data_IF_152891766854
#
_entry.id   IF_152891766854
#
_cell.length_a   1.000
_cell.length_b   1.000
_cell.length_c   1.000
_cell.angle_alpha   90.00
_cell.angle_beta   90.00
_cell.angle_gamma   90.00
#
_symmetry.space_group_name_H-M   'P 1'
#
loop_
_entity.id
_entity.type
_entity.pdbx_description
1 polymer ?
#
# COMPACT_ATOMS: atom_id res chain seq x y z
N UNK A 1 11.00 34.39 -10.56
CA UNK A 1 10.27 34.36 -9.54
C UNK A 1 8.82 34.97 -10.24
N UNK A 2 8.53 33.22 -10.18
CA UNK A 2 6.82 33.30 -10.59
C UNK A 2 6.15 32.78 -9.23
N UNK A 3 5.28 32.99 -8.45
CA UNK A 3 5.18 32.38 -7.04
C UNK A 3 3.94 31.23 -7.55
N UNK A 4 4.17 30.87 -6.51
CA UNK A 4 3.44 28.76 -6.69
C UNK A 4 1.88 29.45 -6.03
N UNK A 5 0.56 29.51 -7.33
CA UNK A 5 -0.61 29.16 -7.00
C UNK A 5 -1.11 28.38 -7.72
N UNK A 6 -1.08 26.94 -7.38
CA UNK A 6 -2.42 25.81 -7.41
C UNK A 6 -1.94 24.71 -7.20
N UNK A 7 -1.43 24.22 -6.75
CA UNK A 7 -0.98 22.91 -5.93
C UNK A 7 -1.67 22.96 -4.70
N UNK A 8 -2.85 21.96 -4.40
CA UNK A 8 -3.51 22.14 -3.45
C UNK A 8 -2.45 21.31 -1.99
N UNK A 9 -1.25 22.56 -1.64
CA UNK A 9 -0.20 22.31 -0.74
C UNK A 9 -1.13 22.89 0.61
N UNK A 10 -1.75 21.96 1.40
CA UNK A 10 -2.20 22.65 2.59
C UNK A 10 -1.11 22.61 4.06
N UNK A 11 -0.57 22.94 3.48
CA UNK A 11 0.33 23.60 4.78
C UNK A 11 1.73 24.61 4.15
N UNK A 12 2.26 24.55 4.96
CA UNK A 12 3.72 26.11 4.54
C UNK A 12 4.70 24.58 4.46
N UNK A 13 5.32 24.83 3.11
CA UNK A 13 6.70 24.21 2.83
C UNK A 13 7.55 25.19 3.59
N UNK A 14 8.06 24.98 4.99
CA UNK A 14 9.20 25.20 5.16
C UNK A 14 10.45 24.39 4.53
N UNK A 15 11.28 25.43 3.53
CA UNK A 15 12.38 24.93 3.09
C UNK A 15 13.37 25.14 3.85
N UNK A 16 14.04 23.85 4.15
CA UNK A 16 15.48 23.85 5.33
C UNK A 16 16.57 23.34 4.32
N UNK A 17 17.33 24.30 3.56
CA UNK A 17 18.66 24.07 2.70
C UNK A 17 19.71 23.02 3.49
N UNK A 18 19.72 22.33 3.45
CA UNK A 18 21.36 21.36 3.58
C UNK A 18 21.97 21.52 1.87
N UNK A 19 23.00 21.76 1.62
CA UNK A 19 23.48 21.92 0.73
C UNK A 19 23.61 20.81 -0.43
N UNK A 20 22.70 21.42 -1.44
CA UNK A 20 23.11 20.38 -2.90
C UNK A 20 21.91 19.19 -3.01
N UNK A 21 20.83 19.15 -2.20
CA UNK A 21 19.33 18.22 -1.59
C UNK A 21 18.55 18.95 -1.15
N UNK A 22 17.14 19.28 -2.00
CA UNK A 22 15.85 19.88 -1.29
C UNK A 22 15.07 18.87 -0.73
N UNK A 23 14.60 19.49 0.06
CA UNK A 23 13.43 18.10 0.94
C UNK A 23 12.17 19.27 1.38
N UNK A 24 11.10 17.84 0.94
CA UNK A 24 9.88 18.78 1.69
C UNK A 24 9.18 17.98 2.60
N UNK A 25 8.97 19.21 3.50
CA UNK A 25 8.70 19.04 4.95
C UNK A 25 7.39 19.08 5.06
N UNK A 26 6.73 18.30 4.10
CA UNK A 26 5.07 17.79 4.05
C UNK A 26 4.50 16.75 3.39
N UNK A 27 3.37 16.38 3.58
CA UNK A 27 2.83 15.55 2.70
C UNK A 27 2.90 16.56 1.33
N UNK A 28 3.22 15.04 0.12
CA UNK A 28 3.11 16.00 -1.09
C UNK A 28 1.81 15.44 -2.18
N UNK A 29 1.12 16.08 -3.01
CA UNK A 29 -0.17 15.05 -3.45
C UNK A 29 0.04 15.75 -4.86
N UNK A 30 -0.45 14.53 -5.72
CA UNK A 30 -0.60 14.98 -7.34
C UNK A 30 -1.65 13.96 -7.59
N UNK A 31 -3.02 14.86 -8.25
CA UNK A 31 -4.06 14.31 -8.87
C UNK A 31 -4.41 14.65 -10.25
N UNK A 32 -5.88 14.46 -10.81
CA UNK A 32 -6.29 14.90 -11.79
C UNK A 32 -6.22 16.45 -12.59
N UNK A 33 -6.26 17.16 -11.27
CA UNK A 33 -6.48 18.76 -10.88
C UNK A 33 -5.14 19.34 -11.75
N UNK A 34 -3.87 18.61 -11.57
CA UNK A 34 -2.66 19.27 -11.63
C UNK A 34 -2.44 19.55 -13.20
N UNK A 35 -1.98 20.86 -13.42
CA UNK A 35 -2.35 21.56 -14.46
C UNK A 35 -0.71 21.47 -15.26
N UNK A 36 0.38 20.63 -14.71
CA UNK A 36 1.70 20.65 -15.08
C UNK A 36 1.60 19.20 -15.63
N UNK A 37 2.51 19.54 -17.01
CA UNK A 37 3.52 18.72 -17.86
C UNK A 37 4.23 17.72 -16.70
N UNK A 38 4.38 16.49 -17.82
CA UNK A 38 5.76 15.23 -16.74
C UNK A 38 7.52 16.45 -16.66
N UNK A 39 7.27 17.23 -17.65
CA UNK A 39 8.47 17.77 -17.73
C UNK A 39 8.69 19.10 -17.23
N UNK A 40 7.42 19.76 -16.42
CA UNK A 40 7.59 20.60 -15.99
C UNK A 40 7.59 19.57 -14.15
N UNK A 41 7.03 18.77 -13.76
CA UNK A 41 7.30 17.88 -12.28
C UNK A 41 8.75 17.59 -12.48
N UNK A 42 9.03 16.87 -13.75
CA UNK A 42 10.40 16.45 -13.76
C UNK A 42 11.59 17.73 -13.43
N UNK A 43 11.52 18.93 -13.50
CA UNK A 43 12.11 19.88 -13.08
C UNK A 43 11.98 20.34 -11.72
N UNK A 44 10.43 20.46 -11.34
CA UNK A 44 10.26 20.93 -9.94
C UNK A 44 10.91 19.78 -9.37
N UNK A 45 10.94 18.92 -9.29
CA UNK A 45 12.09 17.79 -8.76
C UNK A 45 13.06 16.92 -8.84
N UNK A 46 13.76 17.19 -9.44
CA UNK A 46 15.03 17.28 -10.49
C UNK A 46 16.43 17.50 -9.20
N UNK A 47 15.86 17.97 -8.20
CA UNK A 47 16.52 18.05 -6.81
C UNK A 47 16.46 17.75 -5.49
N UNK A 48 15.15 17.56 -5.25
CA UNK A 48 14.14 16.70 -4.34
C UNK A 48 14.64 15.42 -3.87
N UNK A 49 15.85 14.96 -2.68
CA UNK A 49 15.58 13.73 -2.37
C UNK A 49 14.78 12.91 -1.70
N UNK A 50 14.46 13.67 -0.76
CA UNK A 50 13.54 13.50 0.63
C UNK A 50 12.47 13.84 0.43
N UNK A 51 11.57 13.47 0.98
CA UNK A 51 9.93 13.97 1.57
C UNK A 51 9.98 13.34 2.98
N UNK A 52 9.78 14.31 3.89
CA UNK A 52 9.78 14.33 5.54
C UNK A 52 8.24 14.51 5.81
N UNK A 53 7.45 13.24 5.51
CA UNK A 53 5.97 13.35 5.21
C UNK A 53 5.65 11.82 4.72
N UNK A 54 4.69 12.39 3.98
CA UNK A 54 4.38 11.76 2.52
C UNK A 54 4.02 11.54 1.06
N UNK A 55 3.81 10.89 0.29
CA UNK A 55 3.47 10.88 -0.72
C UNK A 55 2.34 10.68 -1.57
N UNK A 56 1.60 10.91 -2.04
CA UNK A 56 0.34 10.64 -2.74
C UNK A 56 0.05 11.08 -4.21
N UNK A 57 -0.15 9.78 -5.05
CA UNK A 57 -0.59 9.77 -6.28
C UNK A 57 -1.94 9.31 -6.41
N UNK A 58 -3.06 10.42 -6.92
CA UNK A 58 -3.96 9.58 -7.43
C UNK A 58 -4.52 10.03 -8.32
N UNK A 59 -6.17 8.83 -8.67
CA UNK A 59 -6.51 9.48 -10.00
C UNK A 59 -5.96 10.40 -11.08
N UNK A 60 -4.28 9.81 -11.20
CA UNK A 60 -3.48 10.92 -12.42
C UNK A 60 -3.48 9.66 -13.89
N UNK A 61 -3.86 10.70 -15.01
CA UNK A 61 -3.31 10.20 -16.12
C UNK A 61 -1.72 9.15 -16.46
N UNK A 62 -1.16 9.45 -15.59
CA UNK A 62 0.28 9.32 -15.46
C UNK A 62 0.78 7.98 -15.65
N UNK A 63 1.19 7.65 -17.18
CA UNK A 63 1.91 6.29 -16.94
C UNK A 63 3.09 5.62 -16.63
N UNK A 64 4.10 6.67 -16.01
CA UNK A 64 4.96 6.80 -14.77
C UNK A 64 5.14 7.73 -14.05
N UNK A 65 6.13 7.50 -13.37
CA UNK A 65 6.33 8.52 -12.26
C UNK A 65 7.64 8.99 -12.30
N UNK A 66 8.41 8.88 -13.47
CA UNK A 66 9.89 9.08 -13.25
C UNK A 66 10.19 10.38 -13.54
N UNK A 67 9.58 11.68 -13.17
CA UNK A 67 9.82 12.58 -12.51
C UNK A 67 10.47 12.49 -11.16
N UNK A 68 9.63 11.91 -10.66
CA UNK A 68 10.36 11.54 -8.74
C UNK A 68 11.55 10.68 -8.62
N UNK A 69 12.32 10.51 -9.78
CA UNK A 69 13.13 9.57 -10.10
C UNK A 69 14.57 10.02 -8.98
N UNK A 70 14.53 11.42 -8.51
CA UNK A 70 15.35 11.95 -7.70
C UNK A 70 15.20 11.71 -5.92
N UNK A 71 13.98 11.36 -5.86
CA UNK A 71 13.58 10.84 -4.06
C UNK A 71 13.94 9.38 -4.30
N UNK A 72 15.26 9.69 -3.25
CA UNK A 72 15.31 8.45 -2.70
C UNK A 72 14.81 7.58 -1.65
N UNK A 73 14.06 8.64 -0.57
CA UNK A 73 13.45 8.58 0.71
C UNK A 73 12.00 9.15 0.79
N UNK A 74 11.40 8.70 1.64
CA UNK A 74 10.07 8.87 2.78
C UNK A 74 10.55 9.06 4.08
N UNK A 75 11.09 10.00 4.73
CA UNK A 75 11.23 9.49 6.54
C UNK A 75 9.32 9.66 7.34
N UNK A 76 9.29 8.64 7.01
CA UNK A 76 8.13 8.67 7.75
C UNK A 76 7.89 9.45 9.39
N UNK A 77 6.88 9.57 9.39
CA UNK A 77 6.46 10.97 10.07
C UNK A 77 5.74 9.84 11.50
N UNK A 78 6.20 9.39 12.81
CA UNK A 78 5.78 8.61 13.46
C UNK A 78 4.16 9.04 14.07
N UNK A 79 3.94 10.25 13.96
CA UNK A 79 2.71 10.74 14.70
C UNK A 79 1.75 10.82 13.93
N UNK A 80 1.96 10.69 12.49
CA UNK A 80 1.39 10.37 11.27
C UNK A 80 0.14 9.15 11.10
N UNK A 81 -0.97 9.49 10.96
CA UNK A 81 -1.63 8.10 10.66
C UNK A 81 -2.31 7.94 9.38
N UNK A 82 -1.58 7.11 8.47
CA UNK A 82 -1.99 7.00 7.36
C UNK A 82 -0.76 6.72 6.53
N UNK A 83 -0.65 5.96 5.54
CA UNK A 83 0.28 5.10 4.55
C UNK A 83 1.50 6.47 3.99
N UNK A 84 2.64 6.07 4.01
CA UNK A 84 4.01 6.90 3.77
C UNK A 84 3.88 7.08 2.55
N UNK A 85 3.85 6.17 1.22
CA UNK A 85 3.06 6.34 0.41
C UNK A 85 1.77 5.73 -0.20
N UNK A 86 0.92 6.52 -0.70
CA UNK A 86 -0.08 5.56 -1.71
C UNK A 86 -0.11 6.53 -3.53
N UNK A 87 -0.56 5.48 -3.93
CA UNK A 87 -0.70 5.29 -5.00
C UNK A 87 -1.79 4.65 -5.45
N UNK A 88 -3.15 5.25 -5.81
CA UNK A 88 -4.16 5.26 -6.06
C UNK A 88 -5.79 5.53 -6.71
N UNK A 89 -5.97 4.61 -8.13
CA UNK A 89 -6.54 4.80 -8.77
C UNK A 89 -5.78 5.63 -10.02
N UNK A 90 -4.74 5.28 -10.40
CA UNK A 90 -4.03 5.50 -11.70
C UNK A 90 -4.24 4.83 -12.47
N UNK A 91 -5.88 5.01 -13.48
CA UNK A 91 -6.17 4.23 -14.79
C UNK A 91 -5.31 3.63 -16.02
N UNK A 92 -3.62 4.74 -16.04
CA UNK A 92 -3.19 4.71 -17.50
C UNK A 92 -1.71 4.03 -16.46
N UNK A 93 -1.45 3.88 -15.25
CA UNK A 93 -0.04 3.82 -14.78
C UNK A 93 0.27 2.85 -14.85
N UNK A 94 1.37 2.65 -15.78
CA UNK A 94 2.17 1.36 -15.95
C UNK A 94 3.48 0.80 -14.76
N UNK A 95 3.73 1.92 -14.85
CA UNK A 95 5.62 1.55 -14.07
C UNK A 95 5.28 2.32 -13.11
N UNK A 96 5.87 2.26 -11.38
CA UNK A 96 6.97 2.80 -10.61
C UNK A 96 7.95 2.58 -10.31
N UNK A 97 9.13 1.95 -11.03
CA UNK A 97 9.82 1.36 -10.91
C UNK A 97 11.29 2.64 -10.52
N UNK A 98 10.84 3.75 -10.58
CA UNK A 98 11.67 4.84 -10.59
C UNK A 98 11.66 5.33 -8.99
N UNK A 99 10.36 4.60 -8.41
CA UNK A 99 9.97 5.19 -7.00
C UNK A 99 10.01 3.92 -6.47
N UNK A 100 10.79 3.27 -6.04
CA UNK A 100 10.85 2.15 -5.30
C UNK A 100 11.62 2.32 -3.66
N UNK A 101 11.50 2.62 -3.06
CA UNK A 101 12.12 2.46 -2.01
C UNK A 101 13.03 1.64 -1.02
N UNK A 102 14.36 1.58 -0.45
CA UNK A 102 14.84 0.84 0.59
C UNK A 102 14.37 0.71 1.94
N UNK A 103 12.92 1.69 2.72
CA UNK A 103 12.67 1.39 3.51
C UNK A 103 11.31 0.93 4.21
N UNK A 104 11.18 0.67 5.07
CA UNK A 104 9.52 0.23 5.55
C UNK A 104 8.66 0.90 5.87
N UNK A 105 8.17 1.32 4.38
CA UNK A 105 6.99 2.39 4.55
C UNK A 105 6.09 1.58 4.72
N UNK A 106 4.86 2.38 5.45
CA UNK A 106 3.44 1.78 4.89
C UNK A 106 2.91 1.95 3.98
N UNK A 107 2.46 1.38 3.15
CA UNK A 107 2.22 1.63 1.60
C UNK A 107 0.41 1.31 1.33
N UNK A 108 0.05 2.18 0.66
CA UNK A 108 -1.48 2.10 -0.09
C UNK A 108 -0.66 1.76 -2.21
N UNK A 109 -1.13 0.71 -2.65
CA UNK A 109 -1.40 0.81 -3.94
C UNK A 109 -2.45 -0.10 -4.33
N UNK A 110 -3.47 0.68 -4.87
CA UNK A 110 -4.80 0.05 -5.62
C UNK A 110 -5.26 0.70 -6.56
N UNK A 111 -5.78 -0.04 -7.33
CA UNK A 111 -6.74 0.59 -8.01
C UNK A 111 -6.50 0.56 -9.28
N UNK A 112 -5.22 0.07 -9.49
CA UNK A 112 -4.19 0.65 -10.85
C UNK A 112 -4.03 -0.72 -11.71
N UNK A 113 -5.03 -0.73 -12.60
CA UNK A 113 -5.06 -1.91 -13.27
C UNK A 113 -4.25 -2.14 -14.20
N UNK A 114 -3.26 -1.24 -14.61
CA UNK A 114 -2.29 -1.32 -15.75
C UNK A 114 -0.85 -1.85 -14.93
N UNK A 115 -1.21 -1.30 -13.71
CA UNK A 115 0.42 -1.62 -12.49
C UNK A 115 0.99 -2.81 -12.61
N UNK A 116 1.98 -2.93 -13.15
CA UNK A 116 2.58 -4.32 -12.31
C UNK A 116 3.25 -3.83 -11.59
N UNK A 117 3.23 -4.94 -10.07
CA UNK A 117 4.43 -4.67 -9.82
C UNK A 117 5.78 -5.56 -8.85
N UNK A 118 6.56 -5.00 -8.83
CA UNK A 118 7.86 -6.02 -8.16
C UNK A 118 7.07 -6.15 -6.91
N UNK A 119 6.60 -7.65 -6.69
CA UNK A 119 6.38 -8.04 -5.26
C UNK A 119 7.23 -8.65 -4.50
N UNK A 120 9.12 -8.80 -5.19
CA UNK A 120 9.97 -9.31 -4.24
C UNK A 120 11.37 -8.12 -3.87
N UNK A 121 10.78 -7.15 -4.63
CA UNK A 121 11.30 -5.58 -3.57
C UNK A 121 9.87 -5.28 -2.91
N UNK A 122 8.29 -5.17 -2.82
CA UNK A 122 8.09 -4.80 -1.92
C UNK A 122 7.49 -5.77 -0.44
N UNK A 123 7.92 -7.37 -1.19
CA UNK A 123 7.84 -7.97 0.18
C UNK A 123 9.54 -8.06 1.12
N UNK A 124 10.67 -7.37 0.89
CA UNK A 124 11.85 -7.54 1.14
C UNK A 124 11.84 -6.17 1.96
N UNK A 125 11.69 -4.65 1.17
CA UNK A 125 11.87 -3.52 2.12
C UNK A 125 10.52 -2.86 2.56
N UNK A 126 9.10 -3.15 2.21
CA UNK A 126 8.00 -2.40 2.74
C UNK A 126 7.71 -2.95 4.12
N UNK A 127 6.93 -2.20 5.02
CA UNK A 127 6.24 -2.47 6.11
C UNK A 127 4.88 -3.44 5.71
N UNK A 128 4.54 -3.99 6.65
CA UNK A 128 3.72 -4.91 6.24
C UNK A 128 2.34 -4.02 6.67
N UNK A 129 2.31 -3.18 7.34
CA UNK A 129 1.28 -2.23 7.33
C UNK A 129 0.93 -1.46 5.84
N UNK A 130 0.00 -2.52 4.94
CA UNK A 130 -0.06 -2.39 3.55
C UNK A 130 -1.47 -2.25 3.11
N UNK A 131 -1.87 -1.84 1.90
CA UNK A 131 -3.26 -2.13 1.17
C UNK A 131 -2.58 -2.19 -0.16
N UNK A 132 -2.67 -3.48 -0.99
CA UNK A 132 -2.47 -3.27 -2.15
C UNK A 132 -3.55 -4.42 -2.75
N UNK A 133 -4.06 -3.71 -3.84
CA UNK A 133 -5.63 -4.78 -4.14
C UNK A 133 -5.94 -3.99 -5.59
N UNK A 134 -6.07 -4.71 -6.98
CA UNK A 134 -6.54 -4.34 -7.50
C UNK A 134 -5.22 -3.49 -8.64
N UNK A 135 -4.37 -3.98 -8.76
CA UNK A 135 -3.32 -3.71 -10.21
C UNK A 135 -3.46 -5.25 -10.62
N UNK A 136 -2.21 -5.29 -11.60
CA UNK A 136 -1.56 -6.20 -12.63
C UNK A 136 -1.45 -7.45 -11.63
N UNK A 137 -0.64 -7.40 -10.65
CA UNK A 137 -0.64 -8.41 -9.46
C UNK A 137 -0.21 -7.71 -7.87
N UNK A 138 -1.12 -8.45 -6.75
CA UNK A 138 -0.81 -7.29 -5.84
C UNK A 138 -0.01 -7.73 -4.48
N UNK A 139 0.92 -8.67 -4.40
CA UNK A 139 1.42 -9.37 -3.87
C UNK A 139 1.67 -9.50 -2.84
N UNK A 140 0.55 -10.37 -2.63
CA UNK A 140 -0.54 -11.03 -1.69
C UNK A 140 -1.75 -10.90 -1.88
N UNK A 141 -2.38 -11.93 -0.91
CA UNK A 141 -3.73 -11.31 -0.43
C UNK A 141 -4.44 -10.44 1.04
N UNK A 142 -4.62 -9.21 0.29
CA UNK A 142 -5.72 -8.48 1.47
C UNK A 142 -6.65 -8.47 1.82
N UNK A 143 -6.83 -9.47 3.32
CA UNK A 143 -8.21 -9.14 3.93
C UNK A 143 -9.20 -8.43 4.55
N UNK A 144 -9.58 -7.49 3.67
CA UNK A 144 -10.91 -6.45 4.01
C UNK A 144 -11.67 -7.01 5.01
N UNK A 145 -11.20 -7.74 6.45
CA UNK A 145 -12.47 -7.86 7.21
C UNK A 145 -12.61 -9.25 7.69
N UNK A 146 -13.99 -9.95 8.42
CA UNK A 146 -14.42 -11.17 7.96
C UNK A 146 -14.02 -11.78 7.09
N UNK A 147 -14.01 -13.33 7.30
CA UNK A 147 -14.42 -14.34 5.62
C UNK A 147 -15.62 -14.19 6.34
N UNK A 148 -16.40 -14.45 5.24
CA UNK A 148 -17.94 -15.08 4.60
C UNK A 148 -17.94 -15.39 3.85
N UNK A 149 -18.66 -16.43 3.28
CA UNK A 149 -19.54 -17.01 2.00
C UNK A 149 -19.50 -15.79 0.95
N UNK A 150 -19.47 -14.85 1.50
CA UNK A 150 -20.03 -13.41 0.15
C UNK A 150 -18.36 -12.91 0.32
N UNK A 151 -17.64 -12.41 0.91
CA UNK A 151 -16.27 -11.69 0.81
C UNK A 151 -15.21 -12.54 0.51
N UNK A 152 -15.39 -13.95 0.63
CA UNK A 152 -13.82 -15.04 0.46
C UNK A 152 -14.13 -15.27 -1.17
N UNK A 153 -15.43 -14.83 -1.86
CA UNK A 153 -15.35 -14.66 -3.27
C UNK A 153 -14.52 -13.85 -4.39
N UNK A 154 -14.02 -12.32 -3.39
CA UNK A 154 -12.97 -11.48 -3.49
C UNK A 154 -11.79 -11.69 -3.36
N UNK A 155 -11.22 -12.99 -2.58
CA UNK A 155 -9.73 -13.49 -1.96
C UNK A 155 -9.91 -14.36 -3.74
N UNK A 156 -8.44 -14.23 -3.98
CA UNK A 156 -8.03 -14.77 -4.87
C UNK A 156 -7.67 -16.27 -4.28
N UNK A 157 -7.88 -17.78 -5.06
CA UNK A 157 -6.86 -18.84 -5.01
C UNK A 157 -5.78 -19.01 -5.10
N UNK A 158 -5.39 -20.14 -4.32
CA UNK A 158 -3.94 -20.31 -3.86
C UNK A 158 -2.98 -18.68 -3.29
N UNK A 159 -3.90 -18.21 -2.46
CA UNK A 159 -2.94 -17.50 -1.45
C UNK A 159 -1.29 -17.50 -1.36
N UNK A 160 -0.40 -17.30 -0.95
CA UNK A 160 0.75 -17.57 -0.75
C UNK A 160 1.04 -16.68 0.59
N UNK A 161 0.62 -15.71 0.59
CA UNK A 161 1.01 -14.42 1.59
C UNK A 161 -0.42 -13.71 2.04
N UNK A 162 -1.03 -13.91 3.22
CA UNK A 162 -2.30 -13.59 3.35
C UNK A 162 -1.90 -12.51 4.10
N UNK A 163 -2.75 -11.13 3.68
CA UNK A 163 -2.62 -9.82 4.96
C UNK A 163 -3.64 -9.33 5.22
N UNK A 164 -3.47 -9.06 6.41
CA UNK A 164 -4.88 -8.47 7.43
C UNK A 164 -5.27 -9.38 8.10
N UNK A 165 -6.59 -9.35 9.24
CA UNK A 165 -6.79 -10.19 10.26
C UNK A 165 -7.73 -11.21 9.66
N UNK A 166 -7.27 -12.36 9.63
CA UNK A 166 -7.80 -14.01 9.40
C UNK A 166 -8.87 -13.86 10.46
N UNK A 167 -10.49 -13.52 10.24
CA UNK A 167 -11.27 -13.72 10.94
C UNK A 167 -12.09 -14.47 9.99
N UNK A 168 -12.70 -15.99 11.18
CA UNK A 168 -13.86 -16.72 10.88
C UNK A 168 -14.91 -16.32 12.03
N UNK A 169 -16.24 -16.16 11.78
CA UNK A 169 -16.57 -16.36 12.91
C UNK A 169 -18.40 -16.57 12.33
N UNK A 170 -18.71 -16.98 13.02
CA UNK A 170 -20.66 -17.41 13.45
C UNK A 170 -20.82 -18.52 11.68
N UNK A 171 -22.15 -18.59 11.28
CA UNK A 171 -22.34 -19.54 10.86
C UNK A 171 -22.27 -18.88 8.95
N UNK A 172 -22.41 -17.90 8.84
CA UNK A 172 -21.47 -17.39 7.53
C UNK A 172 -20.32 -17.36 7.06
N UNK A 173 -19.79 -18.39 8.03
CA UNK A 173 -18.32 -18.96 7.75
C UNK A 173 -18.36 -19.63 6.57
N UNK A 174 -16.93 -19.64 5.00
CA UNK A 174 -16.81 -20.59 4.05
C UNK A 174 -16.36 -21.93 4.59
N UNK A 175 -16.77 -23.23 3.66
CA UNK A 175 -16.66 -24.14 4.03
C UNK A 175 -14.65 -24.43 3.73
N UNK A 176 -14.44 -25.51 4.52
CA UNK A 176 -13.07 -25.77 4.54
C UNK A 176 -12.55 -25.99 3.55
N UNK A 177 -13.14 -26.72 2.24
CA UNK A 177 -13.19 -26.99 0.58
C UNK A 177 -12.75 -26.02 0.33
N UNK A 178 -13.68 -24.12 0.81
CA UNK A 178 -13.13 -22.93 -0.11
C UNK A 178 -12.02 -22.51 0.59
N UNK A 179 -12.13 -23.11 1.61
CA UNK A 179 -10.64 -22.17 2.54
C UNK A 179 -9.47 -23.17 1.84
N UNK A 180 -9.46 -23.90 1.88
CA UNK A 180 -8.26 -25.09 1.47
C UNK A 180 -7.84 -24.54 0.25
N UNK A 181 -8.97 -23.77 -1.18
CA UNK A 181 -8.94 -23.67 -2.32
C UNK A 181 -7.93 -22.16 -2.39
N UNK A 182 -8.35 -21.17 -1.53
CA UNK A 182 -8.16 -19.90 -1.21
C UNK A 182 -6.89 -20.06 -0.96
N UNK A 183 -6.62 -20.68 0.47
CA UNK A 183 -4.95 -20.58 1.67
C UNK A 183 -4.45 -21.69 1.67
N UNK A 184 -4.40 -23.00 0.78
CA UNK A 184 -3.83 -23.89 0.84
C UNK A 184 -2.36 -23.81 0.80
N UNK A 185 -1.95 -23.37 0.47
CA UNK A 185 -0.92 -22.43 0.07
C UNK A 185 -0.30 -21.43 0.65
N UNK A 186 -0.65 -20.73 1.92
CA UNK A 186 -0.61 -19.79 2.53
C UNK A 186 0.89 -20.29 3.09
N UNK A 187 1.68 -19.46 3.62
CA UNK A 187 2.97 -20.12 4.20
C UNK A 187 3.51 -18.97 4.54
N UNK A 188 2.68 -17.72 4.69
CA UNK A 188 2.74 -16.44 5.76
C UNK A 188 1.80 -16.02 5.85
N UNK A 189 1.23 -15.53 7.21
CA UNK A 189 -0.28 -15.03 7.80
C UNK A 189 0.26 -13.93 8.84
N UNK A 190 -0.03 -12.16 7.79
CA UNK A 190 0.45 -10.90 8.34
C UNK A 190 -0.64 -10.32 9.01
N UNK A 191 -1.12 -10.25 10.70
CA UNK A 191 -1.98 -10.39 10.82
C UNK A 191 -2.77 -11.16 12.01
N UNK A 192 -4.38 -10.73 12.91
CA UNK A 192 -4.27 -11.78 13.88
C UNK A 192 -5.08 -12.94 13.22
N UNK A 193 -5.05 -13.79 13.85
CA UNK A 193 -6.16 -15.22 13.49
C UNK A 193 -7.09 -15.49 14.65
N UNK A 194 -8.09 -15.35 14.36
CA UNK A 194 -9.30 -15.36 14.96
C UNK A 194 -10.24 -16.44 14.42
N UNK A 195 -10.93 -17.44 14.90
CA UNK A 195 -11.88 -18.14 14.64
C UNK A 195 -12.67 -18.49 16.06
N UNK A 196 -13.88 -18.48 15.74
CA UNK A 196 -14.85 -18.52 16.71
C UNK A 196 -16.29 -18.95 16.13
N UNK A 197 -17.17 -19.42 17.27
CA UNK A 197 -18.28 -19.71 16.84
C UNK A 197 -18.56 -20.54 15.29
N UNK A 198 -17.97 -20.92 14.77
CA UNK A 198 -17.73 -21.93 13.42
C UNK A 198 -18.08 -23.49 13.59
N UNK A 199 -18.57 -23.88 12.54
CA UNK A 199 -18.29 -25.28 12.46
C UNK A 199 -17.08 -26.30 12.03
N UNK A 200 -16.20 -25.05 11.77
CA UNK A 200 -14.71 -25.64 11.36
C UNK A 200 -14.13 -26.30 12.56
N UNK A 201 -13.76 -27.37 12.05
CA UNK A 201 -13.43 -28.48 13.15
C UNK A 201 -11.94 -28.44 12.92
N UNK A 202 -10.68 -28.07 12.48
CA UNK A 202 -9.44 -27.65 11.88
C UNK A 202 -8.53 -26.75 10.97
N UNK A 203 -7.55 -26.31 11.40
CA UNK A 203 -7.28 -25.50 10.31
C UNK A 203 -6.13 -25.85 9.28
N UNK A 204 -6.32 -27.22 9.14
CA UNK A 204 -5.82 -27.51 7.67
C UNK A 204 -5.51 -27.02 5.91
N UNK A 205 -6.41 -25.82 6.12
CA UNK A 205 -6.22 -25.25 5.04
C UNK A 205 -5.51 -23.88 5.29
N UNK A 206 -4.80 -23.52 6.64
CA UNK A 206 -3.05 -22.95 7.13
C UNK A 206 -2.45 -24.01 7.62
N UNK A 207 -2.59 -24.98 7.00
CA UNK A 207 -1.43 -26.10 7.42
C UNK A 207 -0.16 -25.98 6.83
N UNK A 208 0.23 -24.88 6.14
CA UNK A 208 1.68 -24.59 5.49
C UNK A 208 1.77 -23.02 5.67
N UNK A 209 1.18 -22.76 6.42
CA UNK A 209 1.48 -21.09 7.26
C UNK A 209 2.84 -21.48 8.23
N UNK A 210 3.65 -21.26 8.24
CA UNK A 210 4.98 -21.41 9.00
C UNK A 210 4.98 -19.87 10.02
N UNK A 211 4.47 -19.00 9.51
CA UNK A 211 4.94 -17.66 9.98
C UNK A 211 3.31 -16.65 10.77
N UNK A 212 3.20 -16.25 11.67
CA UNK A 212 1.79 -15.70 12.16
C UNK A 212 2.90 -14.60 12.89
N UNK A 213 2.52 -13.21 12.20
CA UNK A 213 2.91 -11.96 12.28
C UNK A 213 2.20 -10.65 12.50
N UNK A 214 1.78 -10.45 14.09
CA UNK A 214 0.89 -9.63 14.43
C UNK A 214 1.60 -7.95 14.08
N UNK A 215 1.88 -7.14 13.04
CA UNK A 215 1.76 -5.99 13.28
C UNK A 215 1.28 -4.85 13.80
N UNK A 216 2.15 -4.41 14.63
CA UNK A 216 2.29 -2.91 15.79
C UNK A 216 1.84 -2.27 14.64
N UNK A 217 -0.20 -2.09 14.12
CA UNK A 217 -0.55 -0.85 13.88
C UNK A 217 -0.73 0.61 15.38
N UNK A 218 0.23 1.47 14.77
CA UNK A 218 -0.05 2.70 15.92
C UNK A 218 -1.77 3.21 15.76
N UNK A 219 -2.52 2.75 14.50
CA UNK A 219 -3.78 2.48 14.75
C UNK A 219 -4.61 1.93 15.52
N UNK A 220 -4.50 2.01 16.65
CA UNK A 220 -6.06 1.46 17.25
C UNK A 220 -7.14 2.03 16.43
N UNK A 221 -7.85 1.75 15.30
CA UNK A 221 -8.76 1.59 15.08
C UNK A 221 -9.49 0.37 15.49
N UNK A 222 -10.63 0.84 16.61
CA UNK A 222 -11.73 0.04 17.37
C UNK A 222 -12.58 0.15 15.80
N UNK A 223 -13.53 -0.28 15.16
CA UNK A 223 -14.45 -0.36 14.20
C UNK A 223 -15.28 -1.05 15.35
N UNK A 224 -16.54 -0.06 15.79
CA UNK A 224 -17.32 0.02 16.34
C UNK A 224 -18.36 -0.64 16.08
#
# INVERSE_FOLDING_TARGET
MNSLTSAVANGPAEYGLELGRDRIISTYTTDESTDLTHEKLAELFQNVDTIDGALTIVNTSYRNVSFFKAISRIRRNIERIGYDLSIVNNTELTSIDELLFHDLLDVEISDNPLLALDCTHIIEYYSKVRRIQGNVNDCGCELDGALTQTTILAVEDNCELIYGDFILSGKDTPSSDVLEQKFGKATILAGQLLVMDTDIVDLSFLGKVLIVEKYLTSTGRISI
#
